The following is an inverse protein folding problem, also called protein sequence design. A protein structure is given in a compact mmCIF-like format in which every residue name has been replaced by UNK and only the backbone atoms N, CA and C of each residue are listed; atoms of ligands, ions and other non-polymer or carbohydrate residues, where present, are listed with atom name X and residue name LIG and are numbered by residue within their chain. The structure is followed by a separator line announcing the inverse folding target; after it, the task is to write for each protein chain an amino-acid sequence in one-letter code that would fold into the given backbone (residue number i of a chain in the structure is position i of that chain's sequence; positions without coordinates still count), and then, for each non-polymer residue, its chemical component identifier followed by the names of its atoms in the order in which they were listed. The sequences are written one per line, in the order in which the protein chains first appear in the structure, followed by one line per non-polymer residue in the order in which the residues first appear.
data_IF_014913631045
#
_entry.id   IF_014913631045
#
_cell.length_a   1.000
_cell.length_b   1.000
_cell.length_c   1.000
_cell.angle_alpha   90.00
_cell.angle_beta   90.00
_cell.angle_gamma   90.00
#
_symmetry.space_group_name_H-M   'P 1'
#
loop_
_entity.id
_entity.type
_entity.pdbx_description
1 polymer ?
#
# COMPACT_ATOMS: atom_id res chain seq x y z
N UNK A 1 2.59 2.70 10.13
CA UNK A 1 3.38 2.20 8.59
C UNK A 1 4.32 3.73 8.58
N UNK A 2 4.93 3.44 7.53
CA UNK A 2 5.77 4.77 6.72
C UNK A 2 4.86 6.09 6.01
N UNK A 3 4.65 7.06 5.75
CA UNK A 3 3.94 7.78 5.17
C UNK A 3 3.56 6.90 3.87
N UNK A 4 4.55 6.48 3.00
CA UNK A 4 4.24 6.02 1.47
C UNK A 4 3.31 4.82 1.65
N UNK A 5 3.49 3.63 2.94
CA UNK A 5 3.22 2.57 2.69
C UNK A 5 1.48 3.05 2.93
N UNK A 6 1.43 3.86 3.69
CA UNK A 6 -0.23 3.89 4.69
C UNK A 6 -0.84 4.88 3.01
N UNK A 7 -0.12 5.70 2.71
CA UNK A 7 -0.80 6.33 1.40
C UNK A 7 -1.28 5.23 0.51
N UNK A 8 -0.21 3.82 0.59
CA UNK A 8 -1.10 2.85 -0.78
C UNK A 8 -2.04 2.21 -0.11
N UNK A 9 -2.08 2.08 0.92
CA UNK A 9 -2.77 1.27 1.75
C UNK A 9 -4.31 2.45 1.86
N UNK A 10 -4.25 3.28 1.89
CA UNK A 10 -5.59 4.29 2.09
C UNK A 10 -6.45 4.24 0.81
N UNK A 11 -5.29 4.88 -0.23
CA UNK A 11 -5.75 4.50 -2.27
C UNK A 11 -6.56 3.22 -2.34
N UNK A 12 -5.93 1.80 -1.90
CA UNK A 12 -6.38 0.98 -2.31
C UNK A 12 -7.56 0.29 -1.80
N UNK A 13 -7.04 0.41 -0.34
CA UNK A 13 -8.44 -0.10 0.48
C UNK A 13 -9.57 0.43 1.17
N UNK A 14 -9.19 1.41 1.15
CA UNK A 14 -10.30 2.99 1.89
C UNK A 14 -10.70 3.64 0.53
N UNK A 15 -10.06 3.69 -0.08
CA UNK A 15 -10.78 4.39 -1.42
C UNK A 15 -11.25 3.31 -2.64
N UNK A 16 -10.80 2.67 -2.22
CA UNK A 16 -10.86 1.49 -3.23
C UNK A 16 -10.62 1.57 -5.08
N UNK A 17 -9.65 2.26 -5.08
CA UNK A 17 -8.87 2.43 -5.90
C UNK A 17 -7.88 1.10 -6.78
N UNK A 18 -8.12 0.85 -7.95
CA UNK A 18 -7.17 -0.45 -8.47
C UNK A 18 -5.67 0.20 -8.73
N UNK A 19 -5.23 -0.85 -8.77
CA UNK A 19 -3.49 -0.59 -8.91
C UNK A 19 -2.82 0.11 -9.82
N UNK A 20 -3.34 0.72 -10.87
CA UNK A 20 -3.10 1.36 -11.67
C UNK A 20 -3.63 3.14 -11.32
N UNK A 21 -4.39 3.16 -10.86
CA UNK A 21 -5.35 4.51 -10.37
C UNK A 21 -4.06 4.98 -8.98
N UNK A 22 -4.11 3.81 -8.20
CA UNK A 22 -3.45 4.23 -7.19
C UNK A 22 -1.98 4.78 -7.95
N UNK A 23 -1.36 3.99 -8.53
CA UNK A 23 0.21 4.20 -9.42
C UNK A 23 0.05 5.78 -10.00
N UNK A 24 -0.97 5.66 -10.57
CA UNK A 24 -1.43 7.57 -11.12
C UNK A 24 -1.23 8.39 -10.26
N UNK A 25 -1.96 8.03 -9.13
CA UNK A 25 -2.19 9.23 -7.98
C UNK A 25 -0.40 9.48 -6.78
N UNK A 26 -0.13 8.21 -6.74
CA UNK A 26 1.57 8.04 -6.19
C UNK A 26 2.13 8.64 -7.22
N UNK A 27 2.13 8.86 -8.43
CA UNK A 27 3.28 9.22 -9.37
C UNK A 27 4.17 8.04 -9.32
N UNK A 28 4.10 6.86 -9.26
CA UNK A 28 5.12 5.84 -9.47
C UNK A 28 4.60 4.34 -10.32
N UNK A 29 5.62 3.71 -10.89
CA UNK A 29 5.27 2.74 -11.96
C UNK A 29 4.15 1.47 -10.70
N UNK A 30 2.95 0.51 -11.18
CA UNK A 30 2.00 -0.56 -10.22
C UNK A 30 3.13 -1.28 -9.83
N UNK A 31 4.36 -1.55 -10.21
CA UNK A 31 4.98 -2.84 -9.96
C UNK A 31 5.57 -2.31 -8.02
N UNK A 32 5.68 -0.04 -8.05
CA UNK A 32 6.11 0.03 -6.71
C UNK A 32 4.81 0.11 -6.10
N UNK A 33 3.72 0.39 -6.64
CA UNK A 33 2.49 -0.31 -5.74
C UNK A 33 2.36 -1.31 -5.11
N UNK A 34 2.37 -2.50 -5.67
CA UNK A 34 2.42 -3.70 -5.29
C UNK A 34 3.40 -3.90 -4.56
N UNK A 35 5.09 -3.80 -5.10
CA UNK A 35 5.47 -3.99 -3.21
C UNK A 35 5.30 -3.14 -2.41
N UNK A 36 4.86 -2.17 -2.81
CA UNK A 36 4.63 -0.76 -1.18
C UNK A 36 3.28 -1.36 -0.45
N UNK A 37 3.08 -2.34 -1.18
CA UNK A 37 1.10 -2.66 -0.40
C UNK A 37 1.58 -4.30 0.58
N UNK A 38 3.16 -4.72 -0.66
CA UNK A 38 3.32 -6.25 0.15
C UNK A 38 4.03 -5.34 1.61
N UNK A 39 5.26 -4.99 1.44
CA UNK A 39 5.74 -4.35 2.35
C UNK A 39 4.31 -3.66 3.28
N UNK A 40 3.58 -3.18 3.36
CA UNK A 40 2.98 -2.62 4.45
C UNK A 40 1.87 -3.63 4.75
N UNK A 41 1.74 -4.66 4.50
CA UNK A 41 1.10 -5.89 4.74
C UNK A 41 2.06 -6.51 5.95
N UNK A 42 2.93 -6.83 5.45
CA UNK A 42 4.12 -7.54 6.34
C UNK A 42 4.38 -6.98 7.56
N UNK A 43 4.32 -5.03 7.51
CA UNK A 43 4.80 -4.48 8.56
C UNK A 43 3.29 -4.53 9.72
N UNK A 44 1.92 -4.70 8.79
CA UNK A 44 0.44 -4.56 9.85
C UNK A 44 0.94 -5.93 10.60
N UNK A 45 1.21 -7.08 9.69
CA UNK A 45 1.14 -8.27 10.55
C UNK A 45 2.20 -8.28 11.61
N UNK A 46 3.29 -7.78 11.66
CA UNK A 46 4.34 -7.91 12.93
C UNK A 46 3.55 -6.82 13.98
N UNK A 47 2.82 -5.43 13.46
CA UNK A 47 2.48 -5.05 14.63
C UNK A 47 0.53 -5.21 15.08
N UNK A 48 0.10 -6.05 14.33
CA UNK A 48 -1.13 -6.36 14.74
C UNK A 48 -0.70 -8.05 15.88
N UNK A 49 0.14 -8.54 16.08
CA UNK A 49 0.58 -9.57 16.37
C UNK A 49 0.20 -11.05 16.21
N UNK A 50 -0.42 -11.03 14.53
CA UNK A 50 -0.68 -12.06 14.09
C UNK A 50 0.69 -12.55 13.59
N UNK A 51 1.87 -13.74 13.96
CA UNK A 51 2.54 -14.63 13.49
C UNK A 51 2.25 -15.57 13.15
#
# INVERSE_FOLDING_TARGET
LPPRQRLAVELHYFVDLDVAETAAVMKCAEGTVKSTLADARERLRSILGEQ
#
